data_IF_948736992299
#
_entry.id   IF_948736992299
#
_cell.length_a   1.000
_cell.length_b   1.000
_cell.length_c   1.000
_cell.angle_alpha   90.00
_cell.angle_beta   90.00
_cell.angle_gamma   90.00
#
_symmetry.space_group_name_H-M   'P 1'
#
loop_
_entity.id
_entity.type
_entity.pdbx_description
1 polymer ?
#
# COMPACT_ATOMS: atom_id res chain seq x y z
N UNK A 1 6.50 -16.90 -7.88
CA UNK A 1 7.35 -15.64 -8.67
C UNK A 1 6.46 -15.21 -10.15
N UNK A 2 6.71 -14.38 -10.26
CA UNK A 2 5.65 -13.80 -11.59
C UNK A 2 7.15 -13.21 -12.57
N UNK A 3 6.69 -13.48 -14.02
CA UNK A 3 7.46 -12.81 -15.38
C UNK A 3 7.42 -11.14 -14.84
N UNK A 4 9.02 -10.43 -14.97
CA UNK A 4 8.38 -8.95 -15.04
C UNK A 4 8.04 -8.18 -15.98
N UNK A 5 7.42 -8.00 -16.15
CA UNK A 5 6.91 -7.29 -17.78
C UNK A 5 7.75 -5.65 -18.48
N UNK A 6 8.36 -5.66 -17.21
CA UNK A 6 9.69 -4.52 -17.36
C UNK A 6 10.69 -4.97 -17.67
N UNK A 7 11.17 -6.04 -17.51
CA UNK A 7 12.35 -6.53 -17.78
C UNK A 7 12.35 -6.73 -19.69
N UNK A 8 11.30 -7.21 -19.93
CA UNK A 8 10.69 -8.15 -20.93
C UNK A 8 10.10 -6.50 -22.26
N UNK A 9 9.84 -5.28 -21.61
CA UNK A 9 9.45 -4.56 -22.12
C UNK A 9 10.73 -3.72 -22.71
N UNK A 10 11.79 -3.47 -21.07
CA UNK A 10 13.33 -2.78 -21.62
C UNK A 10 14.03 -3.59 -22.49
N UNK A 11 14.01 -5.26 -22.62
CA UNK A 11 14.62 -6.11 -23.90
C UNK A 11 14.13 -5.90 -24.82
N UNK A 12 12.92 -5.62 -24.73
CA UNK A 12 11.80 -4.89 -26.51
C UNK A 12 12.75 -4.03 -27.05
N UNK A 13 12.61 -2.86 -26.06
CA UNK A 13 13.46 -2.04 -26.63
C UNK A 13 14.63 -1.56 -26.55
N UNK A 14 15.81 -2.50 -26.06
CA UNK A 14 16.99 -2.71 -26.15
C UNK A 14 17.43 -1.77 -25.51
N UNK A 15 16.94 -1.92 -24.97
CA UNK A 15 17.70 -0.39 -23.23
C UNK A 15 17.94 -1.76 -22.17
N UNK A 16 18.94 -0.95 -21.16
CA UNK A 16 19.43 -2.32 -20.25
C UNK A 16 18.67 -2.77 -19.23
N UNK A 17 19.14 -3.99 -18.67
CA UNK A 17 17.91 -4.59 -17.71
C UNK A 17 18.93 -5.21 -16.83
N UNK A 18 20.14 -4.58 -16.35
CA UNK A 18 21.00 -5.02 -15.70
C UNK A 18 20.23 -5.10 -14.28
N UNK A 19 19.66 -3.37 -13.81
CA UNK A 19 18.66 -3.11 -12.71
C UNK A 19 17.67 -3.58 -12.45
N UNK A 20 17.05 -4.26 -13.45
CA UNK A 20 15.67 -5.19 -13.49
C UNK A 20 15.68 -6.15 -13.70
N UNK A 21 15.41 -7.36 -12.23
CA UNK A 21 14.93 -8.58 -12.57
C UNK A 21 13.92 -9.28 -13.29
N UNK A 22 14.36 -10.48 -14.37
CA UNK A 22 13.63 -10.91 -15.35
C UNK A 22 12.62 -11.65 -14.45
N UNK A 23 12.67 -11.96 -13.00
CA UNK A 23 11.42 -12.78 -12.25
C UNK A 23 11.33 -11.89 -10.74
N UNK A 24 9.82 -11.45 -10.98
CA UNK A 24 9.70 -10.67 -9.32
C UNK A 24 9.17 -12.37 -8.52
N UNK A 25 10.35 -12.63 -7.31
CA UNK A 25 9.79 -13.27 -6.47
C UNK A 25 8.76 -12.61 -4.99
N UNK A 26 7.82 -13.16 -5.11
CA UNK A 26 6.99 -12.53 -4.01
C UNK A 26 7.81 -13.47 -2.90
N UNK A 27 8.15 -14.52 -2.60
CA UNK A 27 8.48 -15.25 -1.50
C UNK A 27 9.96 -15.56 -1.62
N UNK A 28 10.91 -15.50 -0.25
CA UNK A 28 11.84 -15.54 -0.08
C UNK A 28 12.49 -16.78 1.11
N UNK A 29 13.43 -17.71 0.07
CA UNK A 29 13.72 -18.93 0.79
C UNK A 29 15.20 -18.12 1.96
N UNK A 30 14.29 -18.53 2.97
CA UNK A 30 16.01 -18.27 4.18
C UNK A 30 16.69 -19.60 4.80
N UNK A 31 17.46 -19.69 5.35
CA UNK A 31 18.06 -20.56 6.00
C UNK A 31 17.19 -21.84 6.69
N UNK A 32 16.06 -21.11 7.70
CA UNK A 32 15.34 -21.76 8.65
C UNK A 32 13.91 -21.53 8.22
N UNK A 33 13.28 -20.52 7.52
CA UNK A 33 12.10 -20.17 7.38
C UNK A 33 11.96 -19.35 6.07
N UNK A 34 10.82 -19.81 5.44
CA UNK A 34 10.21 -18.94 4.21
C UNK A 34 9.34 -17.51 4.56
N UNK A 35 10.15 -16.19 3.63
CA UNK A 35 9.35 -15.12 3.97
C UNK A 35 8.29 -15.19 3.06
N UNK A 36 7.04 -15.18 3.29
CA UNK A 36 5.73 -14.89 2.01
C UNK A 36 5.03 -13.46 2.29
N UNK A 37 4.74 -13.15 1.57
CA UNK A 37 3.43 -11.83 1.40
C UNK A 37 2.31 -12.04 2.48
N UNK A 38 1.83 -11.16 3.21
CA UNK A 38 1.18 -11.17 4.57
C UNK A 38 -0.33 -11.78 4.02
N UNK A 39 -1.22 -11.30 2.72
CA UNK A 39 -1.93 -11.87 1.87
C UNK A 39 -2.01 -13.05 1.37
N UNK A 40 -1.12 -14.50 2.14
CA UNK A 40 -1.20 -15.58 1.58
C UNK A 40 -0.89 -16.06 2.93
N UNK A 41 -1.72 -15.10 4.20
CA UNK A 41 -1.67 -15.92 5.40
C UNK A 41 -2.62 -16.67 5.45
N UNK A 42 -3.92 -16.49 4.73
CA UNK A 42 -5.75 -17.66 4.78
C UNK A 42 -4.76 -18.66 4.37
N UNK A 43 -4.55 -18.43 2.94
CA UNK A 43 -4.21 -19.58 2.30
C UNK A 43 -2.88 -21.15 2.96
N UNK A 44 -2.21 -20.13 3.65
CA UNK A 44 -1.05 -20.67 4.50
C UNK A 44 -1.83 -21.73 5.40
N UNK A 45 -2.81 -21.10 6.28
CA UNK A 45 -3.61 -21.30 7.72
C UNK A 45 -3.93 -22.72 7.03
N UNK A 46 -4.93 -22.56 6.02
CA UNK A 46 -5.77 -23.46 5.12
C UNK A 46 -4.95 -25.04 4.62
N UNK A 47 -3.69 -24.35 3.84
CA UNK A 47 -2.43 -25.68 3.44
C UNK A 47 -2.53 -26.18 5.10
N UNK A 48 -1.80 -25.61 6.03
CA UNK A 48 -1.43 -26.24 7.09
C UNK A 48 -2.49 -27.00 8.04
N UNK A 49 -3.78 -26.29 8.04
CA UNK A 49 -4.87 -27.38 8.47
C UNK A 49 -4.99 -28.62 7.78
N UNK A 50 -4.67 -28.37 6.37
CA UNK A 50 -5.21 -29.84 5.39
C UNK A 50 -4.03 -30.36 5.69
N UNK A 51 -2.98 -30.52 6.28
CA UNK A 51 -1.82 -31.31 6.69
C UNK A 51 -1.83 -31.39 8.09
N UNK A 52 -2.65 -31.07 8.69
CA UNK A 52 -2.84 -31.73 10.59
C UNK A 52 -1.46 -30.43 11.24
N UNK A 53 -0.94 -29.71 10.75
CA UNK A 53 0.04 -28.92 11.00
C UNK A 53 -0.54 -28.21 12.10
N UNK A 54 -0.29 -28.12 13.20
CA UNK A 54 -0.51 -26.91 14.04
C UNK A 54 0.47 -25.88 13.84
N UNK A 55 -0.23 -24.66 13.79
CA UNK A 55 0.23 -23.59 13.12
C UNK A 55 0.58 -22.25 14.95
N UNK A 56 1.64 -21.67 15.41
CA UNK A 56 1.22 -20.66 16.36
C UNK A 56 2.09 -19.53 15.51
N UNK A 57 1.31 -18.46 15.91
CA UNK A 57 1.22 -17.21 15.33
C UNK A 57 1.78 -16.13 15.82
N UNK A 58 2.74 -15.60 15.95
CA UNK A 58 3.38 -14.33 16.59
C UNK A 58 3.22 -13.14 15.36
N UNK A 59 2.12 -12.11 16.11
CA UNK A 59 2.27 -10.88 15.56
C UNK A 59 3.31 -9.73 15.69
N UNK A 60 3.89 -9.37 14.85
CA UNK A 60 4.36 -8.20 14.89
C UNK A 60 4.60 -6.90 14.33
N UNK A 61 2.89 -6.88 13.69
CA UNK A 61 2.47 -5.93 13.24
C UNK A 61 2.34 -4.92 14.26
N UNK A 62 2.88 -3.60 13.61
CA UNK A 62 2.48 -2.32 14.31
C UNK A 62 1.55 -1.43 14.67
N UNK A 63 0.88 -1.21 15.67
CA UNK A 63 0.17 -0.23 15.75
C UNK A 63 0.21 1.41 15.01
N UNK A 64 1.32 1.38 15.20
CA UNK A 64 1.86 2.78 15.26
C UNK A 64 1.35 3.80 16.17
N UNK A 65 1.68 5.22 16.03
CA UNK A 65 1.46 6.01 17.28
C UNK A 65 -0.19 6.87 16.62
N UNK A 66 -0.91 6.91 17.80
CA UNK A 66 -2.14 7.74 17.23
C UNK A 66 -2.50 8.96 16.31
N UNK A 67 -3.35 8.69 15.25
CA UNK A 67 -3.60 10.24 15.01
C UNK A 67 -4.62 10.86 15.14
N UNK A 68 -5.10 11.98 16.33
CA UNK A 68 -6.19 11.91 16.32
C UNK A 68 -6.52 13.65 15.33
N UNK A 69 -7.43 12.70 14.36
CA UNK A 69 -7.99 13.79 13.18
C UNK A 69 -9.59 13.35 13.21
N UNK A 70 -10.27 14.00 12.84
CA UNK A 70 -11.95 14.03 12.66
C UNK A 70 -12.28 14.36 11.35
N UNK A 71 -12.69 13.56 10.45
CA UNK A 71 -13.34 13.39 9.42
C UNK A 71 -14.61 14.41 9.31
N UNK A 72 -14.69 15.71 8.17
CA UNK A 72 -15.30 17.02 8.34
C UNK A 72 -16.22 16.88 6.72
N UNK A 73 -16.37 15.73 6.20
CA UNK A 73 -16.55 15.43 4.88
C UNK A 73 -18.31 14.73 5.48
N UNK A 74 -19.23 15.21 4.46
CA UNK A 74 -20.10 13.83 4.40
C UNK A 74 -19.88 12.78 3.26
N UNK A 75 -20.53 12.29 3.31
CA UNK A 75 -20.73 10.12 2.66
C UNK A 75 -22.14 10.43 2.15
N UNK A 76 -21.19 9.93 0.65
CA UNK A 76 -22.89 9.20 0.69
C UNK A 76 -23.16 7.71 1.33
N UNK A 77 -24.33 7.21 1.03
CA UNK A 77 -24.98 6.02 1.63
C UNK A 77 -23.97 4.74 0.66
N UNK A 78 -23.65 4.97 -0.23
CA UNK A 78 -22.66 3.90 -0.90
C UNK A 78 -21.34 4.03 -0.10
N UNK A 79 -20.61 5.29 0.04
CA UNK A 79 -19.65 5.12 0.64
C UNK A 79 -19.08 5.02 2.19
N UNK A 80 -20.41 5.30 2.65
CA UNK A 80 -20.44 5.12 4.18
C UNK A 80 -20.75 3.27 4.24
N UNK A 81 -21.54 2.54 3.39
CA UNK A 81 -21.04 1.25 3.17
C UNK A 81 -19.93 0.50 2.75
N UNK A 82 -19.53 1.09 2.20
CA UNK A 82 -18.04 0.07 1.71
C UNK A 82 -16.74 0.89 2.56
N UNK A 83 -16.51 2.06 3.65
CA UNK A 83 -15.62 2.36 4.78
C UNK A 83 -16.08 1.64 5.43
N UNK A 84 -17.27 0.92 5.95
CA UNK A 84 -17.73 0.33 7.29
C UNK A 84 -17.32 -1.16 6.38
N UNK A 85 -17.68 -1.78 5.36
CA UNK A 85 -17.01 -2.90 5.12
C UNK A 85 -15.41 -2.74 5.20
N UNK A 86 -14.50 -2.09 4.75
CA UNK A 86 -12.87 -1.88 5.18
C UNK A 86 -12.91 -2.12 5.94
N UNK A 87 -13.34 -1.37 7.20
CA UNK A 87 -13.07 -0.88 8.53
C UNK A 87 -13.45 -2.24 9.20
N UNK A 88 -14.04 -3.26 8.95
CA UNK A 88 -13.80 -4.41 9.29
C UNK A 88 -12.68 -5.68 9.29
N UNK A 89 -11.55 -5.04 8.10
CA UNK A 89 -10.41 -5.79 7.99
C UNK A 89 -9.63 -5.18 8.35
N UNK A 90 -8.18 -5.50 8.78
CA UNK A 90 -6.93 -4.90 8.98
C UNK A 90 -6.21 -4.64 7.80
N UNK A 91 -6.57 -5.40 6.90
CA UNK A 91 -6.10 -5.49 5.26
C UNK A 91 -7.29 -5.58 3.88
N UNK A 92 -7.30 -4.69 2.92
CA UNK A 92 -7.88 -5.07 2.16
C UNK A 92 -7.95 -4.17 0.65
N UNK A 93 -8.68 -4.26 -0.37
CA UNK A 93 -8.62 -3.54 -1.55
C UNK A 93 -10.39 -3.20 -1.91
N UNK A 94 -10.15 -1.52 -1.62
CA UNK A 94 -11.25 -1.21 -2.05
C UNK A 94 -11.54 -0.76 -3.27
N UNK A 95 -12.42 -1.48 -4.69
CA UNK A 95 -12.61 -1.57 -5.69
C UNK A 95 -13.31 -0.71 -6.10
N UNK A 96 -13.68 0.60 -6.93
CA UNK A 96 -14.71 1.48 -6.97
C UNK A 96 -14.55 2.05 -8.32
N UNK A 97 -15.68 2.31 -9.25
CA UNK A 97 -15.03 3.29 -10.46
C UNK A 97 -15.02 4.42 -10.20
N UNK A 98 -13.76 5.13 -11.18
CA UNK A 98 -13.66 6.83 -11.01
C UNK A 98 -14.67 7.20 -10.90
N UNK A 99 -14.84 8.61 -10.28
CA UNK A 99 -15.83 9.65 -9.80
C UNK A 99 -16.35 9.29 -8.15
N UNK A 100 -16.32 8.00 -8.02
CA UNK A 100 -17.46 7.70 -6.83
C UNK A 100 -16.49 8.23 -5.25
N UNK A 101 -15.71 8.57 -5.55
CA UNK A 101 -14.82 9.58 -4.50
C UNK A 101 -13.39 8.72 -3.48
N UNK A 102 -13.32 7.39 -4.12
CA UNK A 102 -11.98 6.41 -3.85
C UNK A 102 -11.52 7.52 -2.37
N UNK A 103 -10.88 7.98 -2.75
CA UNK A 103 -9.79 9.53 -1.97
C UNK A 103 -10.67 9.73 -0.57
N UNK A 104 -12.27 10.35 -0.98
CA UNK A 104 -12.59 10.55 0.34
C UNK A 104 -12.87 9.36 1.43
N UNK A 105 -13.42 8.34 0.76
CA UNK A 105 -13.77 7.07 1.05
C UNK A 105 -11.93 6.91 2.21
N UNK A 106 -11.05 6.59 1.20
CA UNK A 106 -9.99 6.36 2.23
C UNK A 106 -9.89 7.66 3.22
N UNK A 107 -9.79 8.97 3.40
CA UNK A 107 -9.54 9.80 4.28
C UNK A 107 -10.36 9.57 5.71
N UNK A 108 -11.92 9.15 4.78
CA UNK A 108 -12.87 9.01 6.25
C UNK A 108 -11.84 7.65 6.94
N UNK A 109 -11.23 6.32 6.44
CA UNK A 109 -10.92 5.52 6.64
C UNK A 109 -9.65 5.74 8.03
N UNK A 110 -8.76 6.59 7.17
CA UNK A 110 -7.72 7.06 8.15
C UNK A 110 -8.16 7.70 9.43
N UNK A 111 -9.27 8.89 9.13
CA UNK A 111 -9.49 9.40 10.58
C UNK A 111 -10.36 8.06 11.53
N UNK A 112 -10.95 7.30 11.07
CA UNK A 112 -11.46 5.92 11.31
C UNK A 112 -10.61 5.02 12.11
N UNK A 113 -9.50 4.53 11.71
CA UNK A 113 -8.02 3.90 12.10
C UNK A 113 -7.88 4.79 13.07
N UNK A 114 -7.51 6.31 13.10
CA UNK A 114 -6.91 6.84 14.10
C UNK A 114 -5.17 6.27 14.12
N UNK A 115 -4.45 6.15 12.94
CA UNK A 115 -3.26 5.26 13.26
C UNK A 115 -2.53 6.43 12.31
N UNK A 116 -1.28 6.96 12.43
CA UNK A 116 -0.30 7.68 11.79
C UNK A 116 0.01 6.74 10.24
N UNK A 117 -0.49 7.45 9.46
CA UNK A 117 -0.56 6.85 7.87
C UNK A 117 0.64 7.78 6.95
N UNK A 118 1.00 6.30 6.43
CA UNK A 118 1.66 6.61 5.37
C UNK A 118 0.83 6.35 3.59
N UNK A 119 0.52 7.15 3.11
CA UNK A 119 -0.26 7.28 1.41
C UNK A 119 1.08 7.09 0.49
N UNK A 120 0.85 6.00 -0.14
CA UNK A 120 1.56 5.68 -1.37
C UNK A 120 0.69 6.11 -2.36
N UNK A 121 1.52 6.89 -3.23
CA UNK A 121 0.93 7.52 -4.97
C UNK A 121 2.05 7.39 -5.50
N UNK A 122 1.59 6.99 -7.39
CA UNK A 122 2.71 6.84 -8.10
C UNK A 122 3.11 8.07 -8.81
N UNK A 123 2.24 9.30 -8.89
CA UNK A 123 2.46 9.89 -9.29
C UNK A 123 2.39 11.48 -8.73
N UNK A 124 3.01 12.84 -9.31
CA UNK A 124 3.18 13.73 -8.63
C UNK A 124 1.82 14.63 -8.31
N UNK A 125 0.90 14.73 -9.31
CA UNK A 125 -0.98 15.05 -9.36
C UNK A 125 -1.75 14.48 -8.37
N UNK A 126 -1.46 13.47 -8.01
CA UNK A 126 -1.79 12.19 -6.65
C UNK A 126 -1.57 12.72 -5.81
N UNK A 127 -0.38 12.70 -5.49
CA UNK A 127 0.23 13.70 -4.23
C UNK A 127 -0.51 14.63 -4.26
N UNK A 128 -0.01 15.60 -4.79
CA UNK A 128 -0.85 17.43 -5.02
C UNK A 128 -2.26 17.39 -3.96
N UNK A 129 -2.94 16.37 -4.91
CA UNK A 129 -4.41 15.95 -4.51
C UNK A 129 -4.63 15.27 -3.60
N UNK A 130 -3.64 14.08 -3.02
CA UNK A 130 -4.23 13.56 -1.78
C UNK A 130 -3.84 14.99 -0.55
N UNK A 131 -2.46 15.69 -0.84
CA UNK A 131 -2.42 16.91 0.12
C UNK A 131 -3.71 17.77 0.18
N UNK A 132 -4.09 17.94 -0.73
CA UNK A 132 -5.43 18.98 -0.75
C UNK A 132 -6.49 18.57 -0.37
N UNK A 133 -7.13 17.35 -0.26
CA UNK A 133 -8.42 16.45 0.21
C UNK A 133 -8.25 16.30 1.78
N UNK A 134 -6.76 15.69 1.95
CA UNK A 134 -6.02 15.44 3.45
C UNK A 134 -6.54 16.60 4.30
N UNK A 135 -6.28 17.94 3.81
CA UNK A 135 -6.45 19.25 4.28
C UNK A 135 -8.01 19.91 4.67
N UNK A 136 -8.38 19.79 3.19
CA UNK A 136 -10.01 20.26 3.87
C UNK A 136 -11.23 18.83 4.04
N UNK A 137 -10.89 17.66 4.18
CA UNK A 137 -11.42 16.60 4.70
C UNK A 137 -11.40 16.46 6.25
N UNK A 138 -10.15 16.15 6.96
CA UNK A 138 -9.45 16.86 8.22
C UNK A 138 -9.34 18.19 8.93
N UNK A 139 -9.41 19.16 7.60
CA UNK A 139 -9.41 20.39 8.49
C UNK A 139 -8.23 21.31 9.50
N UNK A 140 -6.86 20.51 8.97
CA UNK A 140 -5.58 20.70 9.02
C UNK A 140 -4.81 21.60 8.03
N UNK A 141 -3.88 22.00 8.36
CA UNK A 141 -3.04 22.97 7.52
C UNK A 141 -2.38 21.57 6.57
N UNK A 142 -2.13 22.31 5.23
CA UNK A 142 -1.52 21.47 4.73
C UNK A 142 0.09 21.35 4.56
N UNK A 143 0.36 22.04 5.80
CA UNK A 143 2.07 22.31 5.90
C UNK A 143 1.97 21.30 6.93
N UNK A 144 1.14 20.81 7.49
CA UNK A 144 1.19 19.11 8.65
C UNK A 144 1.25 18.16 7.66
N UNK A 145 1.00 18.26 6.70
CA UNK A 145 0.76 16.88 5.68
C UNK A 145 2.25 16.79 5.16
N UNK A 146 3.36 15.65 5.71
CA UNK A 146 4.29 15.30 4.91
C UNK A 146 4.27 15.35 3.63
N UNK A 147 5.16 15.49 3.36
CA UNK A 147 5.83 14.90 1.59
C UNK A 147 6.75 14.55 1.04
N UNK A 148 6.77 13.59 0.59
CA UNK A 148 7.75 12.55 0.17
C UNK A 148 7.66 12.63 -1.08
N UNK A 149 8.83 13.27 -2.34
CA UNK A 149 8.77 12.78 -3.41
C UNK A 149 8.39 14.35 -4.72
N UNK A 150 8.99 14.72 -5.65
CA UNK A 150 8.57 15.26 -6.68
C UNK A 150 10.11 16.78 -6.26
N UNK A 151 11.15 16.39 -5.48
CA UNK A 151 11.72 17.26 -5.20
C UNK A 151 12.23 17.68 -3.48
N UNK A 152 10.63 17.25 -3.13
CA UNK A 152 10.73 16.85 -1.53
C UNK A 152 11.17 15.92 -0.43
N UNK A 153 11.67 16.17 0.05
CA UNK A 153 11.58 14.96 1.56
C UNK A 153 11.54 15.52 2.82
N UNK A 154 10.44 15.54 3.37
CA UNK A 154 9.69 16.13 4.15
C UNK A 154 8.66 15.33 5.17
N UNK A 155 8.96 14.61 5.28
CA UNK A 155 8.38 13.47 6.30
C UNK A 155 7.79 14.07 7.60
N UNK A 156 6.91 13.68 7.98
CA UNK A 156 6.28 14.05 9.39
C UNK A 156 6.36 12.96 10.56
N UNK A 157 5.94 11.23 10.36
CA UNK A 157 5.74 10.30 10.80
C UNK A 157 4.28 10.38 11.46
N UNK A 158 3.54 11.35 10.86
CA UNK A 158 1.77 11.43 11.38
C UNK A 158 1.12 11.25 10.37
N UNK A 159 1.17 11.93 9.00
CA UNK A 159 0.49 12.06 8.61
C UNK A 159 1.62 12.32 6.78
N UNK A 160 1.49 11.18 6.23
CA UNK A 160 2.51 11.62 5.16
C UNK A 160 1.91 10.67 3.86
N UNK A 161 2.70 11.99 2.87
CA UNK A 161 1.96 11.34 1.22
C UNK A 161 3.16 11.11 0.19
N UNK A 162 3.25 10.12 0.17
CA UNK A 162 4.51 9.93 -0.22
C UNK A 162 4.66 9.53 -1.98
N UNK A 163 5.19 9.78 -2.76
CA UNK A 163 5.92 9.09 -4.31
C UNK A 163 6.43 7.45 -3.70
N UNK A 164 5.85 6.64 -4.41
CA UNK A 164 6.29 5.46 -4.09
C UNK A 164 7.91 5.06 -4.74
N UNK A 165 8.57 5.77 -5.82
CA UNK A 165 9.57 5.49 -6.54
C UNK A 165 10.71 6.22 -5.58
N UNK A 166 10.10 7.18 -4.09
CA UNK A 166 11.15 8.06 -3.63
C UNK A 166 11.55 7.63 -3.01
N UNK A 167 10.25 6.28 -2.52
CA UNK A 167 11.15 5.50 -1.12
C UNK A 167 11.73 4.48 -1.40
N UNK A 168 12.34 4.32 -2.77
CA UNK A 168 13.34 3.08 -3.00
C UNK A 168 14.16 4.17 -4.07
N UNK A 169 16.02 3.73 -3.32
CA UNK A 169 17.61 4.22 -3.44
C UNK A 169 18.18 3.16 -3.32
N UNK A 170 18.56 2.72 -4.29
CA UNK A 170 19.88 1.92 -5.27
C UNK A 170 19.53 0.75 -4.60
N UNK A 171 18.06 0.02 -4.94
CA UNK A 171 17.68 -0.94 -4.56
C UNK A 171 17.33 -1.06 -2.87
N UNK A 172 17.24 -0.45 -2.30
CA UNK A 172 16.42 -0.15 -0.75
C UNK A 172 15.92 0.73 -0.33
N UNK A 173 14.67 0.32 0.16
CA UNK A 173 13.31 0.96 0.99
C UNK A 173 13.64 1.78 1.85
N UNK A 174 13.07 3.05 1.84
CA UNK A 174 13.16 3.66 3.13
C UNK A 174 12.76 3.68 4.45
N UNK A 175 13.55 3.23 5.98
CA UNK A 175 13.27 2.59 7.05
C UNK A 175 11.73 3.00 7.17
N UNK A 176 11.62 4.94 7.33
CA UNK A 176 10.35 4.54 7.20
C UNK A 176 9.40 4.37 7.20
N UNK A 177 9.20 3.50 6.14
CA UNK A 177 7.93 2.56 5.99
C UNK A 177 7.38 1.62 6.89
N UNK A 178 8.38 1.14 7.57
CA UNK A 178 8.48 0.09 8.77
C UNK A 178 7.73 1.11 10.14
N UNK A 179 7.56 2.48 9.88
CA UNK A 179 7.24 3.44 11.43
C UNK A 179 5.50 3.68 11.43
N UNK A 180 4.58 3.05 10.53
CA UNK A 180 3.70 3.35 10.14
C UNK A 180 2.43 2.55 10.58
N UNK A 181 1.10 2.77 11.25
CA UNK A 181 0.59 1.74 11.63
C UNK A 181 -0.50 1.29 10.61
N UNK A 182 -0.29 2.66 9.55
CA UNK A 182 -1.94 2.68 9.09
C UNK A 182 -1.10 2.74 7.45
N UNK A 183 -0.81 2.03 6.53
CA UNK A 183 -0.52 2.20 4.88
C UNK A 183 -1.85 2.50 3.68
N UNK A 184 -1.50 3.28 2.68
CA UNK A 184 -2.85 3.42 2.00
C UNK A 184 -1.93 3.63 0.94
N UNK A 185 -2.40 2.89 -0.31
CA UNK A 185 -2.14 2.36 -1.34
C UNK A 185 -3.03 3.54 -2.32
N UNK A 186 -2.84 4.13 -3.03
CA UNK A 186 -3.68 4.86 -4.42
C UNK A 186 -3.41 4.31 -5.81
N UNK A 187 -4.01 4.10 -6.35
CA UNK A 187 -4.17 3.87 -7.61
C UNK A 187 -3.10 2.37 -7.63
N UNK A 188 -3.24 1.31 -7.08
CA UNK A 188 -2.48 0.17 -6.95
C UNK A 188 -2.05 -0.79 -7.93
N UNK A 189 -3.49 -0.61 -8.39
CA UNK A 189 -3.21 -1.68 -9.91
C UNK A 189 -2.33 -0.58 -11.56
N UNK A 190 -1.65 0.91 -10.58
CA UNK A 190 -1.18 1.27 -11.37
C UNK A 190 0.45 1.05 -11.58
N UNK A 191 1.11 0.29 -10.10
CA UNK A 191 2.12 0.93 -9.54
C UNK A 191 2.80 -0.43 -10.59
N UNK A 192 4.12 0.29 -10.35
CA UNK A 192 5.38 -1.11 -11.26
C UNK A 192 5.37 -1.84 -10.10
N UNK A 193 5.11 -3.18 -10.73
CA UNK A 193 5.04 -4.62 -9.61
C UNK A 193 5.76 -4.86 -8.94
N UNK A 194 7.19 -4.41 -9.12
CA UNK A 194 8.39 -4.59 -8.65
C UNK A 194 8.86 -3.98 -7.62
N UNK A 195 8.59 -2.00 -7.69
CA UNK A 195 8.58 -1.45 -6.36
C UNK A 195 7.77 -1.55 -5.66
N UNK A 196 6.94 -1.86 -6.30
CA UNK A 196 5.30 -2.00 -5.41
C UNK A 196 5.65 -3.09 -4.01
N UNK A 197 5.86 -4.40 -5.10
CA UNK A 197 5.97 -5.09 -3.87
C UNK A 197 7.79 -5.09 -3.19
N UNK A 198 8.55 -4.87 -3.48
CA UNK A 198 9.74 -4.00 -2.42
C UNK A 198 9.13 -3.24 -1.35
N UNK A 199 8.18 -2.61 -1.42
CA UNK A 199 7.95 -1.54 -0.45
C UNK A 199 6.99 -2.01 0.42
N UNK A 200 6.11 -3.16 -0.53
CA UNK A 200 4.99 -3.10 1.08
C UNK A 200 5.99 -4.63 1.61
N UNK A 201 7.01 -5.70 1.45
CA UNK A 201 7.67 -6.10 1.92
C UNK A 201 8.24 -5.49 3.23
N UNK A 202 8.69 -4.14 3.34
CA UNK A 202 8.94 -3.72 4.41
C UNK A 202 7.97 -2.96 5.39
N UNK A 203 6.86 -2.72 5.18
CA UNK A 203 5.84 -2.25 5.39
C UNK A 203 5.40 -3.20 6.89
N UNK A 204 5.27 -2.85 8.54
CA UNK A 204 4.92 -3.25 9.42
C UNK A 204 3.82 -2.98 10.13
N UNK A 205 3.12 -2.26 9.29
CA UNK A 205 1.62 -1.51 9.49
C UNK A 205 0.54 -2.42 10.16
N UNK A 206 -0.15 -2.46 10.86
CA UNK A 206 -1.39 -3.57 11.05
C UNK A 206 -2.24 -2.87 10.13
N UNK A 207 -2.72 -1.84 9.82
CA UNK A 207 -3.18 -2.03 8.67
C UNK A 207 -3.03 -1.20 6.96
N UNK A 208 -3.73 -2.34 6.02
CA UNK A 208 -3.28 -2.12 5.05
C UNK A 208 -4.79 -1.85 3.98
N UNK A 209 -4.44 -0.21 3.09
CA UNK A 209 -5.68 -0.26 2.23
C UNK A 209 -5.24 -0.32 0.88
N UNK A 210 -5.73 -0.87 -0.14
CA UNK A 210 -5.73 -0.17 -1.18
C UNK A 210 -6.84 0.51 -1.81
N UNK A 211 -6.46 1.12 -3.05
CA UNK A 211 -7.61 1.74 -3.20
C UNK A 211 -7.36 1.48 -4.97
N UNK A 212 -8.77 1.00 -5.76
CA UNK A 212 -8.10 1.34 -7.33
C UNK A 212 -9.60 1.12 -7.72
N UNK A 213 -9.33 2.26 -9.02
CA UNK A 213 -10.66 2.00 -10.24
C UNK A 213 -11.11 0.91 -10.81
N UNK A 214 -9.84 -0.41 -10.76
CA UNK A 214 -9.81 -1.60 -11.20
C UNK A 214 -8.86 -2.68 -10.96
N UNK A 215 -10.06 -3.95 -9.93
CA UNK A 215 -8.60 -5.16 -9.75
C UNK A 215 -7.92 -5.54 -10.79
N UNK A 216 -8.05 -4.99 -11.90
CA UNK A 216 -7.39 -6.05 -12.90
C UNK A 216 -5.72 -4.85 -13.51
N UNK A 217 -4.81 -5.72 -13.36
CA UNK A 217 -3.39 -4.75 -13.69
C UNK A 217 -3.30 -4.89 -15.49
N UNK A 218 -2.70 -3.93 -16.14
CA UNK A 218 -2.51 -4.04 -17.16
C UNK A 218 -0.88 -4.88 -18.09
N UNK A 219 -0.36 -5.44 -16.73
CA UNK A 219 0.68 -6.15 -17.28
C UNK A 219 0.15 -8.15 -16.68
N UNK A 220 -1.15 -7.89 -16.32
CA UNK A 220 -1.44 -9.40 -15.89
C UNK A 220 -1.03 -10.00 -14.73
N UNK A 221 -0.43 -9.25 -13.68
CA UNK A 221 0.11 -9.76 -12.51
C UNK A 221 -0.81 -9.21 -11.13
N UNK A 222 -2.00 -9.13 -11.47
CA UNK A 222 -3.23 -9.12 -9.96
C UNK A 222 -2.86 -9.75 -8.99
N UNK A 223 -2.26 -11.36 -9.17
CA UNK A 223 -2.17 -11.59 -7.78
C UNK A 223 -0.99 -11.22 -7.28
N UNK A 224 -0.01 -10.53 -7.34
CA UNK A 224 1.25 -9.68 -6.99
C UNK A 224 -0.07 -8.61 -5.68
N UNK A 225 -0.91 -7.69 -6.37
CA UNK A 225 -2.16 -7.14 -5.60
C UNK A 225 -2.71 -7.95 -4.22
N UNK A 226 -3.46 -9.12 -4.81
CA UNK A 226 -4.37 -9.63 -3.65
C UNK A 226 -2.58 -10.48 -2.74
N UNK A 227 -1.65 -10.66 -3.20
CA UNK A 227 -0.47 -11.13 -2.44
C UNK A 227 -0.64 -10.15 -1.16
N UNK A 228 -0.40 -9.05 -1.82
CA UNK A 228 0.31 -7.98 -0.69
C UNK A 228 -0.76 -6.85 0.08
N UNK A 229 -2.13 -6.72 -0.62
CA UNK A 229 -3.10 -6.02 0.21
C UNK A 229 -4.36 -7.47 0.28
#
# INVERSE_FOLDING_TARGET
AFQNPEFYKKQSLRLSTAMTPRVIACAEELAEHIALPRGCQEDVEALLQEYSVALEVEDERKDGAPLEVKFQGTLTTMQEQASKAVLTHDMGVFVAPPGIGKTVVGIQIIAARGRNTLILVHRKPLLDQWVAQLALFLGIDPKEIGQIGAGKKKPNGRLDVAMLQSLVRQGQVDDLVASYGHVVVDECHHLPAFSFERVLAEVKACYLTGLTATPQRRDGQQPILHMQL
#
